data_IF_402798636149
#
_entry.id   IF_402798636149
#
_cell.length_a   1.000
_cell.length_b   1.000
_cell.length_c   1.000
_cell.angle_alpha   90.00
_cell.angle_beta   90.00
_cell.angle_gamma   90.00
#
_symmetry.space_group_name_H-M   'P 1'
#
loop_
_entity.id
_entity.type
_entity.pdbx_description
1 polymer ?
#
# COMPACT_ATOMS: atom_id res chain seq x y z
N UNK A 1 20.18 -10.51 19.66
CA UNK A 1 19.69 -10.85 18.72
C UNK A 1 18.10 -10.08 19.10
N UNK A 2 17.44 -9.20 18.21
CA UNK A 2 15.97 -8.69 18.65
C UNK A 2 14.97 -9.43 17.99
N UNK A 3 13.92 -9.95 18.92
CA UNK A 3 12.73 -10.56 18.89
C UNK A 3 11.97 -9.65 17.87
N UNK A 4 11.66 -10.21 16.65
CA UNK A 4 10.53 -9.87 15.99
C UNK A 4 9.36 -10.11 16.04
N UNK A 5 8.31 -9.38 15.83
CA UNK A 5 7.03 -9.62 16.69
C UNK A 5 6.29 -10.56 16.00
N UNK A 6 5.32 -11.65 16.62
CA UNK A 6 5.01 -12.42 16.48
C UNK A 6 4.35 -12.45 15.22
N UNK A 7 3.58 -11.26 14.55
CA UNK A 7 2.67 -11.63 13.22
C UNK A 7 3.82 -11.67 12.32
N UNK A 8 5.39 -11.55 12.44
CA UNK A 8 6.29 -11.70 11.34
C UNK A 8 6.64 -12.97 11.01
N UNK A 9 6.88 -13.81 12.50
CA UNK A 9 7.02 -15.16 12.81
C UNK A 9 6.14 -16.21 12.23
N UNK A 10 4.76 -15.94 12.90
CA UNK A 10 3.50 -16.79 12.76
C UNK A 10 3.60 -17.18 11.37
N UNK A 11 3.39 -18.39 10.25
CA UNK A 11 2.28 -18.01 9.21
C UNK A 11 0.83 -18.23 9.50
N UNK A 12 -0.12 -17.18 8.95
CA UNK A 12 -1.44 -17.10 9.04
C UNK A 12 -2.00 -17.18 7.59
N UNK A 13 -3.12 -17.49 7.28
CA UNK A 13 -3.96 -17.57 6.56
C UNK A 13 -2.68 -16.30 5.35
N UNK A 14 -3.37 -16.81 3.97
CA UNK A 14 -2.91 -15.50 3.30
C UNK A 14 -3.83 -14.20 3.30
N UNK A 15 -3.12 -13.05 3.71
CA UNK A 15 -3.55 -11.62 4.13
C UNK A 15 -4.26 -11.27 5.00
N UNK A 16 -4.27 -12.49 5.88
CA UNK A 16 -4.48 -12.34 7.38
C UNK A 16 -3.38 -11.34 8.16
N UNK A 17 -2.74 -11.66 7.99
CA UNK A 17 -1.40 -10.48 8.90
C UNK A 17 -0.56 -10.18 7.54
N UNK A 18 -0.42 -8.33 7.42
CA UNK A 18 0.00 -7.46 6.17
C UNK A 18 0.45 -6.10 6.72
N UNK A 19 1.80 -5.94 6.46
CA UNK A 19 2.38 -4.57 6.72
C UNK A 19 1.80 -3.57 5.74
N UNK A 20 1.86 -2.35 6.24
CA UNK A 20 1.37 -1.42 5.05
C UNK A 20 2.50 -0.42 5.50
N UNK A 21 3.13 -0.02 4.27
CA UNK A 21 3.64 1.01 3.67
C UNK A 21 3.62 1.91 3.06
N UNK A 22 4.19 3.29 2.70
CA UNK A 22 3.66 4.35 1.76
C UNK A 22 5.04 4.38 1.18
N UNK A 23 4.78 4.65 -0.08
CA UNK A 23 6.40 5.24 -1.41
C UNK A 23 5.37 6.60 -1.27
N UNK A 24 6.49 7.40 -0.99
CA UNK A 24 6.18 9.43 -0.87
C UNK A 24 5.75 9.84 -2.07
N UNK A 25 5.39 10.82 -2.31
CA UNK A 25 4.32 11.76 -3.37
C UNK A 25 5.10 11.64 -4.75
N UNK A 26 5.27 10.91 -5.39
CA UNK A 26 5.44 10.56 -7.13
C UNK A 26 4.16 11.52 -7.46
N UNK A 27 4.67 11.80 -9.04
CA UNK A 27 4.29 12.84 -9.68
C UNK A 27 3.68 12.05 -10.81
N UNK A 28 2.50 11.50 -10.63
CA UNK A 28 1.28 10.54 -11.69
C UNK A 28 0.48 11.34 -12.96
N UNK A 29 0.25 10.84 -13.76
CA UNK A 29 -0.53 11.37 -15.01
C UNK A 29 -1.90 10.74 -14.94
N UNK A 30 -2.74 11.58 -14.22
CA UNK A 30 -4.13 11.52 -14.11
C UNK A 30 -4.62 11.23 -15.62
N UNK A 31 -5.18 10.66 -15.95
CA UNK A 31 -5.69 10.52 -17.48
C UNK A 31 -7.45 10.20 -17.24
N UNK A 32 -7.58 10.40 -15.20
CA UNK A 32 -9.09 10.26 -15.17
C UNK A 32 -10.08 11.73 -15.33
N UNK A 33 -10.86 11.69 -16.65
CA UNK A 33 -11.58 13.00 -16.83
C UNK A 33 -11.36 13.51 -18.37
N UNK A 34 -10.98 14.71 -18.94
CA UNK A 34 -10.49 15.06 -20.07
C UNK A 34 -9.28 15.77 -19.94
N UNK A 35 -8.24 15.80 -20.51
CA UNK A 35 -7.16 16.19 -20.04
C UNK A 35 -6.25 15.27 -19.40
N UNK A 36 -4.46 15.46 -19.54
CA UNK A 36 -3.55 14.96 -18.78
C UNK A 36 -3.32 15.90 -17.61
N UNK A 37 -3.98 15.40 -16.53
CA UNK A 37 -3.24 16.00 -15.32
C UNK A 37 -2.36 15.51 -14.86
N UNK A 38 -0.88 16.28 -14.05
CA UNK A 38 0.06 15.62 -13.26
C UNK A 38 -0.87 16.07 -12.06
N UNK A 39 -1.01 15.07 -11.27
CA UNK A 39 -1.35 14.40 -9.68
C UNK A 39 -0.38 14.15 -8.75
N UNK A 40 0.23 14.55 -7.60
CA UNK A 40 0.76 13.75 -6.53
C UNK A 40 -0.15 12.65 -6.24
N UNK A 41 0.69 11.69 -6.15
CA UNK A 41 0.28 10.40 -5.53
C UNK A 41 1.11 9.85 -4.74
N UNK A 42 0.32 8.89 -3.96
CA UNK A 42 1.69 7.99 -3.16
C UNK A 42 1.15 6.39 -3.37
N UNK A 43 2.01 5.66 -3.17
CA UNK A 43 1.78 4.27 -3.37
C UNK A 43 1.84 3.71 -2.22
N UNK A 44 0.35 2.93 -1.41
CA UNK A 44 0.46 1.72 -0.45
C UNK A 44 0.94 0.49 -0.69
N UNK A 45 1.57 0.24 0.11
CA UNK A 45 2.43 -1.23 -0.16
C UNK A 45 1.91 -2.20 0.93
N UNK A 46 0.79 -3.03 0.35
CA UNK A 46 0.66 -3.64 1.46
C UNK A 46 1.29 -5.38 0.99
N UNK A 47 2.00 -6.03 2.08
CA UNK A 47 2.76 -7.11 2.34
C UNK A 47 2.29 -8.18 3.15
N UNK A 48 2.07 -9.41 2.24
CA UNK A 48 1.72 -10.45 2.98
C UNK A 48 2.75 -11.02 3.99
N UNK A 49 2.58 -11.12 5.27
CA UNK A 49 3.50 -12.05 5.94
C UNK A 49 3.64 -13.15 5.53
N UNK A 50 2.84 -13.93 5.23
CA UNK A 50 2.44 -15.55 5.04
C UNK A 50 3.19 -15.94 3.89
N UNK A 51 2.81 -15.15 2.53
CA UNK A 51 3.47 -15.18 1.36
C UNK A 51 4.46 -14.51 0.66
N UNK A 52 4.44 -13.26 1.65
CA UNK A 52 5.54 -11.90 1.08
C UNK A 52 4.63 -11.45 -0.45
N UNK A 53 3.78 -11.65 -0.95
CA UNK A 53 2.59 -11.04 -1.79
C UNK A 53 2.92 -9.38 -1.56
N UNK A 54 2.62 -8.62 -2.91
CA UNK A 54 2.88 -7.20 -2.42
C UNK A 54 1.20 -6.58 -3.55
N UNK A 55 0.94 -6.09 -2.86
CA UNK A 55 -0.37 -5.57 -3.26
C UNK A 55 0.14 -3.72 -3.48
N UNK A 56 -0.11 -3.42 -4.79
CA UNK A 56 0.05 -1.78 -4.52
C UNK A 56 -1.01 -1.36 -5.07
N UNK A 57 -1.53 0.03 -4.36
CA UNK A 57 -2.47 0.19 -4.32
C UNK A 57 -1.92 2.15 -4.66
N UNK A 58 -2.55 2.41 -6.11
CA UNK A 58 -2.85 4.12 -5.80
C UNK A 58 -3.43 5.11 -5.45
N UNK A 59 -2.80 5.92 -4.42
CA UNK A 59 -3.60 6.45 -3.20
C UNK A 59 -3.25 7.97 -3.77
N UNK A 60 -4.39 9.11 -4.25
CA UNK A 60 -4.33 10.10 -4.80
C UNK A 60 -4.77 10.79 -3.65
N UNK A 61 -3.67 12.07 -3.11
CA UNK A 61 -4.09 13.49 -2.24
C UNK A 61 -5.11 13.39 -1.65
N UNK A 62 -5.61 12.78 -0.91
CA UNK A 62 -6.08 12.34 0.54
C UNK A 62 -5.55 11.34 1.54
N UNK A 63 -5.17 10.89 2.19
CA UNK A 63 -4.72 9.90 3.09
C UNK A 63 -5.49 9.40 3.64
N UNK A 64 -7.22 9.56 3.39
CA UNK A 64 -8.40 9.03 4.16
C UNK A 64 -8.95 8.08 3.14
N UNK A 65 -8.98 6.93 4.00
CA UNK A 65 -9.78 5.87 3.00
C UNK A 65 -10.94 5.95 2.97
N UNK A 66 -11.81 6.14 2.38
CA UNK A 66 -13.16 5.92 1.85
C UNK A 66 -13.26 4.80 2.29
N UNK A 67 -14.12 4.23 3.62
CA UNK A 67 -14.79 2.97 3.78
C UNK A 67 -15.87 2.55 2.70
N UNK A 68 -15.82 1.40 2.00
CA UNK A 68 -16.48 1.02 1.24
C UNK A 68 -17.86 0.54 1.93
#
# INVERSE_FOLDING_TARGET
MGNLPHQRILSGFPFQNIGLDYAGPIQSVSRHGRGCKIVKVYIAIFICFATKSIHLELVVSDMTSKAS
#
